data_IF_318247598084
#
_entry.id   IF_318247598084
#
_cell.length_a   1.000
_cell.length_b   1.000
_cell.length_c   1.000
_cell.angle_alpha   90.00
_cell.angle_beta   90.00
_cell.angle_gamma   90.00
#
_symmetry.space_group_name_H-M   'P 1'
#
loop_
_entity.id
_entity.type
_entity.pdbx_description
1 polymer ?
#
# COMPACT_ATOMS: atom_id res chain seq x y z
N UNK A 1 -14.00 -29.16 -7.94
CA UNK A 1 -13.64 -27.81 -8.73
C UNK A 1 -13.48 -26.89 -7.33
N UNK A 2 -14.54 -25.88 -6.92
CA UNK A 2 -14.38 -25.37 -5.28
C UNK A 2 -13.44 -26.04 -4.57
N UNK A 3 -13.60 -27.13 -4.02
CA UNK A 3 -12.45 -27.28 -2.78
C UNK A 3 -10.36 -27.15 -3.28
N UNK A 4 -10.33 -27.61 -4.50
CA UNK A 4 -9.05 -26.94 -5.43
C UNK A 4 -9.10 -25.37 -5.59
N UNK A 5 -9.63 -24.86 -5.97
CA UNK A 5 -9.87 -23.18 -6.02
C UNK A 5 -9.39 -22.59 -4.45
N UNK A 6 -10.01 -23.06 -3.48
CA UNK A 6 -10.03 -23.17 -1.98
C UNK A 6 -8.77 -23.38 -1.22
N UNK A 7 -8.14 -24.30 -1.92
CA UNK A 7 -6.86 -25.15 -1.41
C UNK A 7 -5.24 -23.89 -2.24
N UNK A 8 -5.78 -23.99 -3.51
CA UNK A 8 -4.57 -22.56 -3.94
C UNK A 8 -4.82 -21.35 -3.57
N UNK A 9 -5.85 -20.63 -2.68
CA UNK A 9 -6.02 -19.22 -2.13
C UNK A 9 -5.20 -19.83 -0.96
N UNK A 10 -5.65 -20.79 -0.29
CA UNK A 10 -5.36 -20.81 1.11
C UNK A 10 -3.63 -21.60 0.95
N UNK A 11 -3.11 -22.06 0.13
CA UNK A 11 -1.62 -22.32 -0.40
C UNK A 11 -0.78 -20.39 -0.66
N UNK A 12 -1.58 -19.98 -1.38
CA UNK A 12 -1.06 -18.82 -1.76
C UNK A 12 -1.08 -18.06 -0.45
N UNK A 13 -2.03 -17.55 0.37
CA UNK A 13 -2.05 -16.67 1.75
C UNK A 13 -1.04 -17.55 2.73
N UNK A 14 -0.69 -18.83 3.02
CA UNK A 14 0.32 -19.16 3.81
C UNK A 14 1.79 -19.21 3.10
N UNK A 15 1.71 -19.06 1.93
CA UNK A 15 3.28 -18.25 1.18
C UNK A 15 3.29 -17.19 1.22
N UNK A 16 2.61 -16.22 1.30
CA UNK A 16 2.39 -14.73 1.43
C UNK A 16 3.04 -14.43 2.92
N UNK A 17 2.04 -14.85 3.54
CA UNK A 17 2.64 -14.88 5.33
C UNK A 17 3.92 -15.30 5.45
N UNK A 18 4.47 -16.47 5.29
CA UNK A 18 5.63 -17.08 5.45
C UNK A 18 6.85 -15.78 4.69
N UNK A 19 6.93 -15.14 3.75
CA UNK A 19 7.48 -14.54 2.97
C UNK A 19 7.59 -12.79 3.71
N UNK A 20 6.01 -12.53 4.31
CA UNK A 20 6.31 -11.34 5.31
C UNK A 20 6.99 -11.27 6.13
N UNK A 21 6.76 -12.53 7.13
CA UNK A 21 7.06 -12.92 8.09
C UNK A 21 8.60 -12.96 8.27
N UNK A 22 9.33 -13.51 7.16
CA UNK A 22 10.47 -13.26 6.86
C UNK A 22 11.28 -11.87 7.00
N UNK A 23 10.40 -10.36 6.79
CA UNK A 23 11.25 -9.18 6.77
C UNK A 23 11.17 -8.59 8.29
N UNK A 24 12.26 -7.92 8.60
CA UNK A 24 12.51 -7.48 9.69
C UNK A 24 13.24 -6.35 9.64
N UNK A 25 12.24 -5.28 10.01
CA UNK A 25 12.61 -3.63 9.92
C UNK A 25 12.05 -3.00 11.08
N UNK A 26 12.58 -2.22 11.77
CA UNK A 26 12.01 -1.22 12.34
C UNK A 26 10.50 -0.71 12.09
N UNK A 27 10.09 -0.24 11.01
CA UNK A 27 9.45 0.46 9.63
C UNK A 27 7.97 -0.70 9.18
N UNK A 28 8.16 -2.06 9.48
CA UNK A 28 7.80 -3.09 8.93
C UNK A 28 6.79 -3.64 10.13
N UNK A 29 5.49 -3.78 10.10
CA UNK A 29 4.96 -5.31 10.76
C UNK A 29 5.41 -6.15 11.25
N UNK A 30 5.47 -6.51 12.22
CA UNK A 30 6.36 -7.97 12.63
C UNK A 30 5.41 -9.30 12.56
N UNK A 31 5.27 -10.15 12.23
CA UNK A 31 4.26 -11.43 12.03
C UNK A 31 4.51 -12.84 12.59
N UNK A 32 4.19 -12.77 13.19
CA UNK A 32 5.16 -14.39 14.74
C UNK A 32 4.21 -15.24 14.11
N UNK A 33 3.01 -15.65 13.46
CA UNK A 33 2.86 -16.83 13.29
C UNK A 33 1.72 -16.11 12.04
N UNK A 34 1.07 -17.70 11.30
CA UNK A 34 0.21 -17.71 10.68
C UNK A 34 -0.51 -19.20 10.94
N UNK A 35 -1.77 -19.31 10.66
CA UNK A 35 -1.84 -20.85 10.69
C UNK A 35 -3.52 -21.20 10.22
N UNK A 36 -4.03 -22.14 10.59
CA UNK A 36 -5.75 -22.43 10.15
C UNK A 36 -5.95 -22.98 11.66
N UNK A 37 -7.15 -22.49 12.14
CA UNK A 37 -7.59 -23.29 13.09
C UNK A 37 -9.36 -23.20 12.78
N UNK A 38 -10.11 -24.28 13.17
CA UNK A 38 -11.60 -24.05 12.71
C UNK A 38 -11.98 -23.75 10.82
N UNK A 39 -11.46 -24.09 10.28
CA UNK A 39 -11.83 -23.74 9.02
C UNK A 39 -11.61 -22.25 8.68
N UNK A 40 -10.45 -21.47 9.23
CA UNK A 40 -9.94 -20.10 9.79
C UNK A 40 -9.04 -20.10 9.42
N UNK A 41 -8.03 -19.15 8.24
CA UNK A 41 -6.90 -18.81 7.94
C UNK A 41 -6.50 -17.96 9.06
N UNK A 42 -5.75 -17.74 10.04
CA UNK A 42 -5.46 -16.34 10.77
C UNK A 42 -3.85 -16.38 10.90
N UNK A 43 -3.18 -14.53 10.72
CA UNK A 43 -1.78 -14.29 10.99
C UNK A 43 -1.84 -13.45 12.79
N UNK A 44 -0.85 -14.22 12.95
CA UNK A 44 -0.86 -13.65 14.44
C UNK A 44 0.35 -12.19 14.26
N UNK A 45 0.48 -10.85 14.27
CA UNK A 45 1.19 -10.23 14.46
C UNK A 45 1.50 -9.04 15.33
N UNK A 46 2.23 -8.61 15.23
CA UNK A 46 2.32 -7.70 16.71
C UNK A 46 1.23 -6.62 16.75
N UNK A 47 0.95 -6.09 17.68
CA UNK A 47 -0.23 -5.07 17.83
C UNK A 47 0.86 -3.63 17.62
N UNK A 48 0.11 -2.77 17.11
CA UNK A 48 0.66 -1.45 16.69
C UNK A 48 -0.15 -0.78 17.51
N UNK A 49 0.05 0.35 17.94
CA UNK A 49 -0.40 1.29 18.43
C UNK A 49 -0.98 2.39 17.48
N UNK A 50 -1.56 3.56 17.45
CA UNK A 50 -1.83 4.43 16.50
C UNK A 50 -2.80 3.88 16.08
N UNK A 51 -3.75 4.53 14.77
CA UNK A 51 -3.98 4.34 13.65
C UNK A 51 -3.41 4.68 11.99
N UNK A 52 -4.20 4.13 11.14
CA UNK A 52 -3.53 4.21 9.85
C UNK A 52 -3.36 5.69 9.72
N UNK A 53 -3.02 6.19 8.13
CA UNK A 53 -3.12 7.91 8.11
C UNK A 53 -3.98 7.93 6.75
N UNK A 54 -4.89 7.26 6.54
CA UNK A 54 -6.13 8.47 6.29
C UNK A 54 -6.64 9.34 6.42
N UNK A 55 -6.60 9.64 8.07
CA UNK A 55 -7.65 10.49 8.63
C UNK A 55 -6.52 12.16 8.26
N UNK A 56 -5.33 11.71 8.00
CA UNK A 56 -4.05 13.04 7.42
C UNK A 56 -3.99 13.19 6.33
N UNK A 57 -4.77 12.47 4.86
CA UNK A 57 -5.28 13.25 3.80
C UNK A 57 -5.94 13.71 3.39
N UNK A 58 -6.59 14.47 4.63
CA UNK A 58 -7.98 15.48 4.73
C UNK A 58 -7.15 16.78 4.75
N UNK A 59 -7.51 17.29 3.74
CA UNK A 59 -6.89 19.20 3.69
C UNK A 59 -7.14 19.68 5.14
N UNK A 60 -8.01 20.04 5.88
CA UNK A 60 -8.57 20.34 6.87
C UNK A 60 -7.15 19.25 8.04
N UNK A 61 -6.74 18.28 7.73
CA UNK A 61 -5.93 17.63 9.14
C UNK A 61 -4.69 17.22 8.46
N UNK A 62 -3.93 17.85 7.26
CA UNK A 62 -2.53 17.42 7.05
C UNK A 62 -1.44 17.43 8.38
N UNK A 63 -0.99 16.75 8.26
CA UNK A 63 0.72 16.91 9.36
C UNK A 63 1.16 18.01 8.75
N UNK A 64 2.44 18.38 9.66
CA UNK A 64 3.48 19.49 9.12
C UNK A 64 4.14 18.61 8.56
N UNK A 65 4.82 19.54 7.49
CA UNK A 65 5.92 18.84 6.29
C UNK A 65 6.99 18.33 6.83
N UNK A 66 8.09 18.60 7.89
CA UNK A 66 8.91 18.08 8.46
C UNK A 66 8.54 16.53 8.99
N UNK A 67 7.48 16.27 9.77
CA UNK A 67 6.50 15.23 10.10
C UNK A 67 6.47 14.49 8.80
N UNK A 68 5.80 14.65 7.63
CA UNK A 68 5.73 14.05 6.52
C UNK A 68 6.70 13.48 5.91
N UNK A 69 7.90 14.20 5.34
CA UNK A 69 9.20 14.22 4.82
C UNK A 69 9.71 13.06 5.78
N UNK A 70 9.93 12.65 7.20
CA UNK A 70 10.64 12.02 8.12
C UNK A 70 9.68 10.42 8.10
N UNK A 71 8.00 10.75 8.01
CA UNK A 71 7.44 9.90 7.89
C UNK A 71 7.74 8.71 6.50
N UNK A 72 7.73 9.50 5.46
CA UNK A 72 8.32 8.81 4.27
C UNK A 72 9.40 8.18 4.08
N UNK A 73 10.29 9.09 4.53
CA UNK A 73 11.96 8.70 4.50
C UNK A 73 11.90 7.09 5.37
N UNK A 74 11.26 6.84 6.32
CA UNK A 74 11.26 5.54 7.12
C UNK A 74 10.37 4.62 6.37
N UNK A 75 9.46 4.91 5.44
CA UNK A 75 8.80 4.15 4.79
C UNK A 75 9.56 3.67 3.20
N UNK A 76 10.52 4.71 2.91
CA UNK A 76 10.67 4.45 1.65
C UNK A 76 12.16 3.49 2.00
N UNK A 77 12.77 3.91 3.27
CA UNK A 77 13.51 2.45 3.89
C UNK A 77 13.17 1.30 4.25
N UNK A 78 12.52 1.22 4.68
CA UNK A 78 11.36 -0.16 5.34
C UNK A 78 10.77 -0.80 3.93
N UNK A 79 10.77 -0.19 2.92
CA UNK A 79 10.44 -0.61 1.22
C UNK A 79 11.75 -0.75 0.51
N UNK A 80 12.71 -0.28 0.22
CA UNK A 80 14.14 -0.51 0.29
C UNK A 80 14.72 -1.59 0.44
N UNK A 81 14.38 -2.09 1.96
CA UNK A 81 14.62 -3.40 2.21
C UNK A 81 14.16 -4.11 2.12
N UNK A 82 12.46 -4.68 1.87
CA UNK A 82 11.84 -5.43 1.69
C UNK A 82 12.17 -5.95 0.23
N UNK A 83 12.20 -4.84 -0.50
CA UNK A 83 12.82 -4.94 -1.91
C UNK A 83 14.35 -5.95 -2.30
N UNK A 84 15.36 -5.54 -1.49
CA UNK A 84 16.77 -6.48 -0.94
C UNK A 84 15.80 -7.47 -0.61
N UNK A 85 14.91 -7.91 0.26
CA UNK A 85 14.66 -9.67 0.42
C UNK A 85 13.74 -9.76 -0.89
N UNK A 86 13.65 -9.41 -1.99
CA UNK A 86 13.02 -10.26 -3.02
C UNK A 86 11.47 -9.73 -2.95
N UNK A 87 10.75 -8.85 -2.19
CA UNK A 87 9.23 -8.75 -1.71
C UNK A 87 8.84 -7.21 -2.22
N UNK A 88 8.01 -7.32 -2.84
CA UNK A 88 7.19 -6.28 -3.48
C UNK A 88 5.78 -6.32 -2.33
N UNK A 89 5.20 -4.85 -1.90
CA UNK A 89 4.22 -4.84 -0.98
C UNK A 89 2.77 -4.75 -2.20
N UNK A 90 3.07 -4.27 -3.42
CA UNK A 90 2.30 -3.67 -4.20
C UNK A 90 0.75 -2.92 -3.89
N UNK A 91 0.52 -3.07 -2.89
CA UNK A 91 -1.08 -2.21 -2.31
C UNK A 91 -0.26 -0.77 -0.99
N UNK A 92 0.44 -0.17 -1.50
CA UNK A 92 1.13 1.20 -0.83
C UNK A 92 0.21 1.64 -1.02
N UNK A 93 -0.65 2.42 0.08
CA UNK A 93 -1.66 3.37 0.45
C UNK A 93 -1.54 4.19 1.83
N UNK A 94 -2.31 5.35 2.42
CA UNK A 94 -2.63 5.55 3.59
C UNK A 94 -2.92 4.54 4.40
N UNK A 95 -4.13 3.67 3.84
CA UNK A 95 -4.76 2.64 4.75
C UNK A 95 -3.89 1.58 5.21
N UNK A 96 -2.79 1.43 4.74
CA UNK A 96 -1.64 0.11 4.72
C UNK A 96 -0.30 0.53 6.13
N UNK A 97 -0.02 2.17 6.00
CA UNK A 97 0.61 2.61 7.08
C UNK A 97 0.33 2.82 8.01
N UNK A 98 0.44 2.02 9.02
CA UNK A 98 -0.16 2.69 10.98
C UNK A 98 0.62 3.25 11.00
N UNK A 99 0.58 4.76 11.82
CA UNK A 99 1.22 5.73 12.68
C UNK A 99 1.00 5.50 14.30
N UNK A 100 1.96 5.69 14.90
CA UNK A 100 2.19 6.30 15.96
C UNK A 100 2.28 8.01 15.37
N UNK A 101 1.55 8.88 15.96
CA UNK A 101 2.02 9.71 16.35
C UNK A 101 3.15 10.08 17.48
N UNK A 102 2.68 9.93 18.47
CA UNK A 102 3.71 10.03 19.43
C UNK A 102 5.00 10.20 19.17
N UNK A 103 5.24 8.88 18.61
CA UNK A 103 7.24 8.73 18.46
C UNK A 103 7.00 8.96 16.61
N UNK A 104 6.14 9.58 16.25
CA UNK A 104 6.34 9.78 14.57
C UNK A 104 6.96 8.32 13.97
N UNK A 105 6.31 7.64 14.36
CA UNK A 105 6.57 6.00 13.85
C UNK A 105 5.70 5.26 12.81
N UNK A 106 6.12 5.51 11.65
CA UNK A 106 4.90 4.30 10.73
C UNK A 106 5.54 3.19 10.88
N UNK A 107 4.78 2.30 10.59
CA UNK A 107 4.80 0.74 9.92
C UNK A 107 4.23 0.43 8.94
N UNK A 108 4.44 -0.54 7.60
CA UNK A 108 3.77 -0.66 6.68
C UNK A 108 3.15 -2.26 7.25
N UNK A 109 1.76 -2.33 6.69
CA UNK A 109 1.29 -3.31 7.18
C UNK A 109 0.70 -4.20 5.66
N UNK A 110 0.18 -5.12 5.79
CA UNK A 110 -0.45 -5.64 4.69
C UNK A 110 0.82 -6.57 3.32
N UNK A 111 2.25 -6.71 3.62
CA UNK A 111 2.95 -7.38 2.86
C UNK A 111 2.19 -8.51 1.99
N UNK A 112 2.33 -8.58 0.71
CA UNK A 112 1.31 -9.78 0.21
C UNK A 112 -0.04 -10.13 0.30
N UNK A 113 -1.04 -9.89 0.90
CA UNK A 113 -1.88 -10.28 1.29
C UNK A 113 -3.06 -9.59 0.13
N UNK A 114 -2.66 -8.06 -0.18
CA UNK A 114 -3.39 -8.31 -1.36
C UNK A 114 -3.09 -9.02 -2.46
N UNK A 115 -2.55 -10.07 -2.76
CA UNK A 115 -2.23 -10.80 -3.88
C UNK A 115 -4.00 -12.02 -3.53
N UNK A 116 -4.19 -12.07 -2.41
CA UNK A 116 -4.94 -12.94 -2.29
C UNK A 116 -6.56 -13.07 -2.78
N UNK A 117 -6.84 -11.05 -2.48
CA UNK A 117 -7.92 -10.54 -3.00
C UNK A 117 -7.78 -10.79 -4.43
N UNK A 118 -6.75 -10.34 -5.47
CA UNK A 118 -6.33 -10.16 -6.63
C UNK A 118 -6.81 -11.64 -7.69
N UNK A 119 -6.96 -12.63 -6.88
CA UNK A 119 -7.60 -13.48 -7.53
C UNK A 119 -8.59 -14.09 -7.69
N UNK A 120 -9.67 -13.56 -6.95
CA UNK A 120 -10.84 -13.88 -6.66
C UNK A 120 -11.61 -12.46 -8.17
N UNK A 121 -10.87 -11.97 -8.96
CA UNK A 121 -11.41 -10.66 -9.66
C UNK A 121 -11.15 -11.39 -11.10
N UNK A 122 -10.55 -12.20 -11.47
CA UNK A 122 -10.33 -11.91 -13.10
C UNK A 122 -11.99 -12.36 -13.26
N UNK A 123 -12.71 -13.12 -12.59
CA UNK A 123 -14.52 -13.40 -13.93
C UNK A 123 -15.19 -12.42 -13.51
N UNK A 124 -15.07 -11.07 -12.96
CA UNK A 124 -16.04 -10.36 -12.80
C UNK A 124 -15.63 -8.77 -13.50
N UNK A 125 -14.41 -8.37 -13.30
CA UNK A 125 -13.77 -7.84 -14.28
C UNK A 125 -14.22 -6.19 -13.01
N UNK A 126 -14.21 -6.38 -11.78
CA UNK A 126 -14.38 -5.68 -10.32
C UNK A 126 -12.82 -5.03 -9.98
N UNK A 127 -12.22 -4.41 -10.11
CA UNK A 127 -10.80 -3.81 -9.41
C UNK A 127 -11.85 -3.44 -7.78
N UNK A 128 -11.15 -4.24 -7.12
CA UNK A 128 -11.43 -4.22 -5.63
C UNK A 128 -9.75 -3.58 -5.32
N UNK A 129 -10.36 -2.25 -4.05
CA UNK A 129 -9.05 -1.34 -4.25
C UNK A 129 -9.44 -0.15 -4.41
N UNK A 130 -8.79 0.70 -3.87
CA UNK A 130 -8.14 2.50 -4.52
C UNK A 130 -7.33 2.52 -5.52
N UNK A 131 -8.09 2.18 -6.92
CA UNK A 131 -7.06 2.27 -8.23
C UNK A 131 -6.21 3.53 -7.83
N UNK A 132 -6.61 4.84 -7.32
CA UNK A 132 -5.47 5.96 -7.45
C UNK A 132 -4.56 6.15 -6.89
N UNK A 133 -3.66 4.59 -6.69
CA UNK A 133 -2.74 4.29 -6.04
C UNK A 133 -1.40 3.81 -6.96
N UNK A 134 -2.47 3.08 -7.78
CA UNK A 134 -1.64 1.70 -8.53
C UNK A 134 -1.13 2.84 -9.24
N UNK A 135 0.48 1.55 -9.85
CA UNK A 135 0.91 1.95 -10.73
C UNK A 135 0.49 1.94 -12.51
N UNK A 136 1.04 2.50 -13.19
CA UNK A 136 0.46 2.45 -14.74
C UNK A 136 0.87 0.98 -15.12
N UNK A 137 1.70 0.46 -14.85
CA UNK A 137 2.59 -1.19 -15.03
C UNK A 137 1.02 -2.45 -14.50
N UNK A 138 0.73 -2.07 -12.80
CA UNK A 138 -0.46 -2.63 -12.30
C UNK A 138 -1.46 -2.32 -12.77
N UNK A 139 -1.75 -1.05 -13.05
CA UNK A 139 -2.91 -1.08 -14.35
C UNK A 139 -3.16 -1.73 -15.80
N UNK A 140 -2.24 -2.16 -16.27
CA UNK A 140 -1.90 -2.32 -17.67
C UNK A 140 -1.86 -3.47 -16.73
N UNK A 141 -1.57 -5.06 -16.52
CA UNK A 141 -1.62 -6.05 -15.78
C UNK A 141 0.16 -6.56 -16.18
N UNK A 142 0.98 -5.54 -16.51
CA UNK A 142 2.09 -6.12 -16.67
C UNK A 142 3.25 -6.38 -15.63
N UNK A 143 4.37 -6.26 -15.95
CA UNK A 143 5.09 -7.19 -14.55
C UNK A 143 5.47 -6.42 -14.07
N UNK A 144 5.08 -6.56 -12.30
CA UNK A 144 5.23 -5.49 -11.19
C UNK A 144 6.89 -5.89 -10.56
N UNK A 145 7.33 -4.91 -10.22
CA UNK A 145 8.50 -4.76 -8.98
C UNK A 145 8.77 -3.51 -7.86
N UNK A 146 9.69 -3.43 -7.75
CA UNK A 146 9.45 -2.41 -6.58
C UNK A 146 9.61 -0.49 -7.22
N UNK A 147 9.75 -0.55 -8.05
CA UNK A 147 8.89 0.59 -8.84
C UNK A 147 7.69 1.18 -8.46
N UNK A 148 6.67 0.07 -9.22
CA UNK A 148 5.45 0.17 -8.86
C UNK A 148 5.28 0.43 -6.83
N UNK A 149 5.88 0.45 -6.50
CA UNK A 149 5.76 0.58 -4.75
C UNK A 149 6.51 2.38 -4.72
N UNK A 150 7.23 2.23 -5.71
CA UNK A 150 7.85 3.82 -5.09
C UNK A 150 7.25 4.70 -5.97
N UNK A 151 6.01 4.46 -6.98
CA UNK A 151 4.24 4.85 -7.52
C UNK A 151 3.97 5.12 -6.49
N UNK A 152 3.39 4.27 -6.09
CA UNK A 152 1.98 4.36 -4.87
C UNK A 152 2.82 5.39 -3.82
N UNK A 153 4.18 5.11 -3.34
CA UNK A 153 4.65 6.08 -2.08
C UNK A 153 4.39 7.31 -2.46
N UNK A 154 4.72 8.25 -4.26
CA UNK A 154 5.04 9.14 -4.37
C UNK A 154 3.47 9.75 -4.37
N UNK A 155 2.34 8.84 -4.90
CA UNK A 155 1.27 9.46 -4.59
C UNK A 155 0.70 9.62 -3.54
N UNK A 156 0.96 8.79 -2.35
CA UNK A 156 0.79 9.07 -1.16
C UNK A 156 1.24 10.38 -0.46
N UNK A 157 2.57 10.68 -1.09
CA UNK A 157 3.09 11.85 -0.67
C UNK A 157 2.68 13.28 -0.65
N UNK A 158 2.12 12.76 -2.48
CA UNK A 158 1.43 14.43 -2.61
C UNK A 158 0.08 14.54 -2.06
N UNK A 159 -0.64 13.68 -1.92
CA UNK A 159 -1.84 13.04 -0.70
C UNK A 159 -1.37 13.81 0.58
N UNK A 160 -0.56 13.49 1.40
CA UNK A 160 -0.40 14.05 2.41
C UNK A 160 0.10 15.51 2.54
N UNK A 161 0.48 15.82 1.39
CA UNK A 161 1.52 17.43 1.47
C UNK A 161 0.15 17.97 1.18
N UNK A 162 -0.61 17.67 -0.05
CA UNK A 162 -1.81 18.68 -0.78
C UNK A 162 -3.21 18.33 0.02
N UNK A 163 -3.49 17.31 0.40
CA UNK A 163 -4.98 17.26 0.97
C UNK A 163 -5.48 16.35 -0.68
N UNK A 164 -5.12 16.19 -1.47
CA UNK A 164 -5.67 15.94 -2.53
C UNK A 164 -5.02 14.93 -3.04
N UNK A 165 -5.44 13.72 -4.32
CA UNK A 165 -4.79 12.58 -5.15
C UNK A 165 -4.60 13.51 -6.31
N UNK A 166 -3.15 13.06 -6.88
CA UNK A 166 -2.37 13.63 -8.02
C UNK A 166 -3.46 12.76 -9.47
N UNK A 167 -4.03 12.19 -9.54
CA UNK A 167 -4.80 11.45 -10.27
C UNK A 167 -5.91 11.50 -9.95
N UNK A 168 -7.14 11.55 -10.64
CA UNK A 168 -8.78 11.93 -10.51
C UNK A 168 -9.55 11.38 -11.69
N UNK A 169 -10.57 10.71 -11.58
CA UNK A 169 -11.36 10.63 -12.78
C UNK A 169 -12.72 10.04 -12.61
N UNK A 170 -14.15 10.60 -13.33
CA UNK A 170 -14.91 10.26 -12.96
C UNK A 170 -15.62 8.46 -12.99
N UNK A 171 -14.66 7.81 -13.80
CA UNK A 171 -14.53 6.40 -13.92
C UNK A 171 -13.49 6.02 -14.06
N UNK A 172 -13.26 4.72 -14.03
CA UNK A 172 -12.33 3.79 -13.89
C UNK A 172 -11.23 4.37 -15.25
N UNK A 173 -11.91 4.06 -16.49
CA UNK A 173 -11.25 4.14 -17.59
C UNK A 173 -10.36 5.30 -17.47
N UNK A 174 -11.14 6.39 -16.99
CA UNK A 174 -10.41 7.73 -16.98
C UNK A 174 -9.45 8.11 -16.10
N UNK A 175 -9.71 7.40 -14.87
CA UNK A 175 -8.63 7.00 -13.68
C UNK A 175 -7.21 6.35 -14.25
N UNK A 176 -7.50 5.48 -14.98
CA UNK A 176 -6.27 4.59 -15.57
C UNK A 176 -6.00 5.28 -16.72
N UNK A 177 -6.76 6.24 -17.58
CA UNK A 177 -5.68 6.79 -18.69
C UNK A 177 -4.82 7.75 -18.01
N UNK A 178 -5.61 8.82 -17.08
CA UNK A 178 -5.08 9.88 -16.55
C UNK A 178 -3.43 9.43 -15.77
N UNK A 179 -3.52 8.17 -15.03
CA UNK A 179 -1.96 7.70 -14.50
C UNK A 179 -1.42 7.39 -15.58
N UNK A 180 -1.73 6.57 -16.91
CA UNK A 180 -0.90 6.13 -17.87
C UNK A 180 -0.47 7.29 -18.59
N UNK A 181 -1.00 8.32 -19.00
CA UNK A 181 -0.56 9.80 -19.76
C UNK A 181 -0.51 10.98 -19.24
N UNK A 182 -1.10 11.04 -18.42
CA UNK A 182 -1.25 13.21 -17.60
C UNK A 182 0.07 12.71 -16.70
N UNK A 183 0.08 14.13 -16.71
CA UNK A 183 1.62 14.83 -15.45
C UNK A 183 0.25 15.02 -14.18
N UNK A 184 0.64 14.84 -13.16
CA UNK A 184 0.22 15.45 -11.76
C UNK A 184 0.18 17.17 -12.38
N UNK A 185 -0.88 17.48 -11.57
CA UNK A 185 -1.14 19.16 -11.14
C UNK A 185 0.02 19.27 -10.34
N UNK A 186 0.88 20.36 -10.74
CA UNK A 186 2.25 20.33 -10.02
C UNK A 186 1.82 21.00 -8.47
N UNK A 187 2.18 20.33 -7.14
CA UNK A 187 2.01 20.48 -6.24
C UNK A 187 2.11 21.77 -5.53
N UNK A 188 3.32 22.76 -5.79
CA UNK A 188 3.36 24.10 -5.85
C UNK A 188 2.28 24.90 -6.29
N UNK A 189 1.31 24.20 -7.33
CA UNK A 189 0.39 25.26 -7.14
C UNK A 189 -0.93 25.39 -5.82
N UNK A 190 -1.26 23.97 -5.46
CA UNK A 190 -2.11 23.44 -4.29
C UNK A 190 -1.18 24.18 -3.46
N UNK A 191 0.08 24.04 -3.29
CA UNK A 191 0.92 24.50 -1.77
C UNK A 191 1.86 25.44 -2.06
N UNK A 192 1.89 26.64 -2.56
CA UNK A 192 3.08 27.64 -2.98
C UNK A 192 4.10 27.84 -1.77
N UNK A 193 3.92 27.56 -0.80
CA UNK A 193 4.63 27.33 0.81
C UNK A 193 5.79 26.10 0.87
N UNK A 194 5.56 25.47 -0.47
CA UNK A 194 6.12 24.40 -0.21
C UNK A 194 7.53 24.59 -0.85
N UNK A 195 8.89 24.26 0.19
CA UNK A 195 10.27 24.44 -0.62
C UNK A 195 10.72 23.77 -2.07
#
# INVERSE_FOLDING_TARGET
FEDEELQEVKERFFREAATAGRLNHPNIVSIYDAGEEHDLAYIAMEFLKGHDLVPYTKADNLLPLETVVEMIAKVADALAYAHTQNVVHRDIKPANIMYDAATNTPKVTDFGIARITDSSKTKTGVVLGTPSFMSPEQLAGQKISGSSDLFSLGVMLYQLLSGTLPFEGDSMAQLMYRIANDEPTNILTLKPELP
#
